data_IF_560515390268
#
_entry.id   IF_560515390268
#
_cell.length_a   1.000
_cell.length_b   1.000
_cell.length_c   1.000
_cell.angle_alpha   90.00
_cell.angle_beta   90.00
_cell.angle_gamma   90.00
#
_symmetry.space_group_name_H-M   'P 1'
#
loop_
_entity.id
_entity.type
_entity.pdbx_description
1 polymer ?
#
# COMPACT_ATOMS: atom_id res chain seq x y z
N UNK A 1 13.58 6.19 -27.29
CA UNK A 1 14.25 5.24 -26.24
C UNK A 1 13.73 5.46 -24.56
N UNK A 2 12.08 4.74 -24.45
CA UNK A 2 11.46 5.00 -23.22
C UNK A 2 12.01 3.51 -22.78
N UNK A 3 13.29 4.69 -21.89
CA UNK A 3 13.88 3.85 -20.58
C UNK A 3 13.07 3.00 -19.57
N UNK A 4 12.79 2.19 -19.88
CA UNK A 4 11.41 1.45 -18.86
C UNK A 4 12.13 1.07 -17.45
N UNK A 5 11.72 1.82 -16.40
CA UNK A 5 11.97 1.90 -15.34
C UNK A 5 11.08 0.21 -15.04
N UNK A 6 11.78 -0.54 -14.29
CA UNK A 6 11.31 -1.99 -14.01
C UNK A 6 11.42 -1.95 -12.81
N UNK A 7 11.77 -1.44 -11.77
CA UNK A 7 11.51 -1.22 -9.84
C UNK A 7 11.23 -0.24 -9.87
N UNK A 8 10.15 -0.11 -8.70
CA UNK A 8 9.77 1.18 -8.01
C UNK A 8 9.70 0.90 -6.26
N UNK A 9 10.38 1.86 -5.57
CA UNK A 9 10.28 1.53 -4.33
C UNK A 9 9.59 2.95 -3.88
N UNK A 10 8.41 3.16 -3.16
CA UNK A 10 7.57 3.62 -2.41
C UNK A 10 7.26 3.28 -1.10
N UNK A 11 8.34 2.83 -0.20
CA UNK A 11 7.81 2.49 0.83
C UNK A 11 7.85 3.31 1.49
N UNK A 12 6.89 3.50 2.79
CA UNK A 12 6.84 4.57 3.91
C UNK A 12 6.70 6.19 3.60
N UNK A 13 6.33 5.93 2.17
CA UNK A 13 5.74 7.35 1.53
C UNK A 13 4.55 7.86 1.66
N UNK A 14 4.70 9.05 1.59
CA UNK A 14 2.52 9.63 1.47
C UNK A 14 1.92 9.27 0.25
N UNK A 15 2.54 8.64 -0.73
CA UNK A 15 1.81 8.57 -2.42
C UNK A 15 0.57 8.28 -2.03
N UNK A 16 -0.72 8.98 -2.23
CA UNK A 16 -2.24 8.62 -2.81
C UNK A 16 -2.29 7.50 -4.49
N UNK A 17 -2.79 7.33 -4.40
CA UNK A 17 -3.81 6.71 -5.22
C UNK A 17 -4.00 6.43 -6.68
N UNK A 18 -3.80 7.99 -6.70
CA UNK A 18 -3.80 8.67 -8.16
C UNK A 18 -2.74 8.53 -8.92
N UNK A 19 -1.51 8.96 -8.11
CA UNK A 19 -0.09 8.62 -8.73
C UNK A 19 0.13 7.32 -9.21
N UNK A 20 -0.43 6.56 -8.35
CA UNK A 20 0.16 4.65 -8.60
C UNK A 20 -0.04 4.66 -9.76
N UNK A 21 -1.64 5.18 -10.21
CA UNK A 21 -2.14 4.17 -11.12
C UNK A 21 -1.70 5.03 -12.02
N UNK A 22 -0.96 6.45 -12.09
CA UNK A 22 -0.65 7.74 -13.23
C UNK A 22 0.70 6.41 -13.59
N UNK A 23 1.36 6.07 -12.65
CA UNK A 23 2.62 5.61 -12.53
C UNK A 23 2.52 3.97 -13.50
N UNK A 24 1.50 3.18 -13.35
CA UNK A 24 0.65 2.01 -13.69
C UNK A 24 0.78 2.10 -14.68
N UNK A 25 -0.06 3.43 -15.35
CA UNK A 25 -0.28 3.45 -17.38
C UNK A 25 1.02 4.15 -17.70
N UNK A 26 1.60 4.71 -17.01
CA UNK A 26 3.00 5.51 -17.57
C UNK A 26 4.20 4.60 -18.07
N UNK A 27 4.18 3.37 -17.08
CA UNK A 27 5.19 2.77 -16.93
C UNK A 27 5.03 1.02 -17.51
N UNK A 28 4.63 0.55 -18.47
CA UNK A 28 4.35 -0.14 -19.00
C UNK A 28 5.53 -1.85 -18.77
N UNK A 29 6.72 -1.23 -18.93
CA UNK A 29 7.34 -2.29 -18.24
C UNK A 29 7.91 -2.24 -16.85
N UNK A 30 7.31 -1.94 -15.77
CA UNK A 30 7.43 -1.95 -14.47
C UNK A 30 6.88 -3.44 -13.80
N UNK A 31 8.35 -4.02 -13.16
CA UNK A 31 8.12 -5.51 -13.01
C UNK A 31 7.91 -5.59 -11.15
N UNK A 32 8.10 -4.56 -10.82
CA UNK A 32 8.21 -4.23 -8.93
C UNK A 32 7.68 -3.13 -8.69
N UNK A 33 7.01 -3.05 -7.71
CA UNK A 33 6.53 -1.61 -7.44
C UNK A 33 6.56 -2.04 -5.37
N UNK A 34 6.63 -1.47 -4.80
CA UNK A 34 6.74 -1.75 -3.17
C UNK A 34 5.84 -0.50 -2.65
N UNK A 35 4.67 -0.96 -2.05
CA UNK A 35 4.28 -0.24 -1.62
C UNK A 35 3.52 0.15 0.00
N UNK A 36 4.21 -1.30 0.74
CA UNK A 36 4.34 -1.30 2.23
C UNK A 36 4.75 0.61 2.98
N UNK A 37 3.79 -0.27 3.89
CA UNK A 37 3.88 1.10 4.87
C UNK A 37 3.58 2.87 4.28
N UNK A 38 2.87 2.82 3.14
CA UNK A 38 2.50 4.01 2.39
C UNK A 38 1.22 4.30 3.45
N UNK A 39 1.31 5.56 3.76
CA UNK A 39 0.48 6.48 4.63
C UNK A 39 -0.70 6.90 4.04
N UNK A 40 -1.03 6.99 3.21
CA UNK A 40 -2.13 7.38 2.18
C UNK A 40 -2.63 6.86 1.00
N UNK A 41 -2.27 5.04 1.35
CA UNK A 41 -2.96 4.20 0.72
C UNK A 41 -4.23 3.30 1.46
N UNK A 42 -5.21 2.80 0.73
CA UNK A 42 -5.75 1.60 1.11
C UNK A 42 -5.21 0.46 1.78
N UNK A 43 -5.34 -0.23 3.02
CA UNK A 43 -4.67 -1.03 3.32
C UNK A 43 -4.86 -2.60 2.54
N UNK A 44 -5.51 -2.80 1.65
CA UNK A 44 -5.52 -3.59 0.67
C UNK A 44 -4.45 -3.86 -0.09
N UNK A 45 -4.14 -2.36 -0.44
CA UNK A 45 -2.60 -2.66 -1.55
C UNK A 45 -1.39 -2.41 -0.85
N UNK A 46 -1.24 -2.47 0.36
CA UNK A 46 0.06 -1.98 1.38
C UNK A 46 0.81 -3.48 1.25
N UNK A 47 1.41 -3.36 -0.17
CA UNK A 47 2.23 -5.07 -0.05
C UNK A 47 3.53 -4.58 -1.00
N UNK A 48 4.59 -5.27 -1.28
CA UNK A 48 5.30 -5.62 -2.62
C UNK A 48 4.49 -6.15 -3.89
N UNK A 49 4.43 -5.92 -5.09
CA UNK A 49 4.31 -6.53 -6.19
C UNK A 49 5.29 -6.28 -7.20
N UNK A 50 5.18 -7.80 -7.60
CA UNK A 50 6.26 -7.68 -8.58
C UNK A 50 5.97 -8.66 -9.90
N UNK A 51 6.42 -9.02 -11.03
CA UNK A 51 6.54 -10.02 -11.95
C UNK A 51 4.31 -9.59 -12.36
N UNK A 52 3.75 -10.82 -12.67
CA UNK A 52 2.63 -10.60 -12.61
C UNK A 52 1.53 -10.22 -12.07
N UNK A 53 2.10 -9.52 -10.57
CA UNK A 53 1.10 -8.85 -9.57
C UNK A 53 1.25 -7.17 -9.77
N UNK A 54 1.58 -7.04 -10.59
CA UNK A 54 1.96 -5.64 -11.04
C UNK A 54 1.11 -5.63 -12.15
N UNK A 55 1.09 -6.44 -12.82
CA UNK A 55 -0.17 -6.83 -14.01
C UNK A 55 -2.04 -6.76 -13.46
N UNK A 56 -1.71 -7.49 -12.98
CA UNK A 56 -3.19 -7.45 -11.64
C UNK A 56 -3.41 -6.54 -10.90
N UNK A 57 -2.45 -5.52 -10.46
CA UNK A 57 -2.97 -4.21 -9.62
C UNK A 57 -3.26 -3.34 -10.78
N UNK A 58 -2.65 -3.35 -11.84
CA UNK A 58 -2.94 -2.45 -13.32
C UNK A 58 -4.39 -2.74 -13.51
N UNK A 59 -4.94 -3.74 -13.70
CA UNK A 59 -6.44 -4.16 -14.18
C UNK A 59 -6.99 -4.13 -12.77
N UNK A 60 -6.80 -4.64 -11.73
CA UNK A 60 -7.53 -4.05 -10.53
C UNK A 60 -7.91 -2.10 -10.56
N UNK A 61 -6.89 -1.47 -10.83
CA UNK A 61 -7.09 -0.26 -10.06
C UNK A 61 -8.05 0.42 -11.55
N UNK A 62 -7.73 -0.13 -12.88
CA UNK A 62 -8.18 0.49 -13.97
C UNK A 62 -9.94 0.05 -14.13
N UNK A 63 -10.67 -0.70 -13.40
CA UNK A 63 -12.03 -0.97 -12.83
C UNK A 63 -12.40 0.06 -12.64
N UNK A 64 -13.73 0.72 -13.04
CA UNK A 64 -14.54 2.15 -12.50
C UNK A 64 -14.69 2.11 -10.76
N UNK A 65 -14.56 2.96 -9.82
CA UNK A 65 -14.59 2.61 -8.72
C UNK A 65 -16.09 2.10 -8.41
N UNK A 66 -16.44 1.14 -7.84
CA UNK A 66 -17.14 0.76 -6.55
C UNK A 66 -16.07 0.77 -5.60
N UNK A 67 -16.70 1.78 -4.77
CA UNK A 67 -16.74 1.94 -2.97
C UNK A 67 -16.77 0.43 -2.53
N UNK A 68 -15.63 0.37 -1.87
CA UNK A 68 -15.84 -0.61 -0.35
C UNK A 68 -14.55 -0.62 0.20
N UNK A 69 -14.26 0.76 1.23
CA UNK A 69 -13.34 0.38 2.54
C UNK A 69 -13.60 -0.34 3.58
N UNK A 70 -13.05 -1.99 3.54
CA UNK A 70 -13.73 -2.47 4.24
C UNK A 70 -12.24 -2.34 5.34
N UNK A 71 -12.90 -1.17 6.40
CA UNK A 71 -12.38 -0.32 7.52
C UNK A 71 -11.97 -2.20 8.10
N UNK A 72 -10.43 -3.02 8.02
CA UNK A 72 -10.05 -3.97 8.88
C UNK A 72 -9.40 -2.89 10.10
N UNK A 73 -10.19 -2.43 11.39
CA UNK A 73 -9.54 -2.15 12.41
C UNK A 73 -8.75 -3.18 13.16
N UNK A 74 -7.35 -3.16 12.85
CA UNK A 74 -6.99 -4.42 13.80
C UNK A 74 -5.34 -3.60 14.07
N UNK A 75 -5.33 -2.57 15.30
CA UNK A 75 -4.20 -2.41 15.79
C UNK A 75 -4.75 -2.91 17.22
N UNK A 76 -4.79 -4.10 17.56
CA UNK A 76 -4.72 -4.92 18.72
C UNK A 76 -2.96 -5.05 18.54
N UNK A 77 -2.63 -4.03 19.64
CA UNK A 77 -1.23 -5.05 20.89
C UNK A 77 -1.51 -4.08 22.34
N UNK A 78 -1.31 -5.21 23.06
CA UNK A 78 -1.24 -5.07 24.60
C UNK A 78 -0.36 -4.36 25.40
N UNK A 79 -0.25 -3.83 26.91
CA UNK A 79 1.07 -3.51 27.48
C UNK A 79 0.19 -2.93 28.21
N UNK A 80 0.52 -3.26 30.06
CA UNK A 80 0.22 -3.56 31.29
C UNK A 80 0.47 -2.14 32.06
N UNK A 81 -0.58 -1.19 32.59
CA UNK A 81 0.45 -0.35 33.78
C UNK A 81 0.51 -1.41 34.98
N UNK A 82 2.13 -1.43 35.12
CA UNK A 82 2.12 -2.67 36.19
C UNK A 82 1.87 -1.73 37.65
N UNK A 83 1.22 -2.06 38.41
CA UNK A 83 1.81 -2.08 40.27
C UNK A 83 1.75 -0.74 40.43
N UNK A 84 1.09 -0.20 41.65
CA UNK A 84 1.00 0.05 42.82
C UNK A 84 0.19 -0.08 43.58
N UNK A 85 -0.45 -0.72 44.97
CA UNK A 85 -1.00 -0.15 45.87
C UNK A 85 -0.05 -0.31 47.23
N UNK A 86 -0.14 0.90 47.89
CA UNK A 86 -0.12 1.44 49.42
C UNK A 86 0.02 2.16 49.93
N UNK A 87 -1.27 2.71 50.13
CA UNK A 87 -1.65 2.26 51.86
C UNK A 87 -0.85 3.63 52.94
N UNK A 88 -2.59 4.36 53.58
CA UNK A 88 -2.69 5.34 54.11
C UNK A 88 -2.42 4.69 55.48
#
# INVERSE_FOLDING_TARGET
MKTGMQILNLCGSSVSLEPVKAVLTKCPNLHSINLQSCRALPRGIKRLYTGNQVDELRNSLQDKPKTEVSESDNERSPAQPAVSPQNE
#
